data_IF_781073626039
#
_entry.id   IF_781073626039
#
_cell.length_a   1.000
_cell.length_b   1.000
_cell.length_c   1.000
_cell.angle_alpha   90.00
_cell.angle_beta   90.00
_cell.angle_gamma   90.00
#
_symmetry.space_group_name_H-M   'P 1'
#
loop_
_entity.id
_entity.type
_entity.pdbx_description
1 polymer ?
#
# COMPACT_ATOMS: atom_id res chain seq x y z
N UNK A 1 -3.91 54.37 13.86
CA UNK A 1 -2.97 53.01 14.16
C UNK A 1 -2.58 52.81 15.23
N UNK A 2 -2.97 53.37 16.54
CA UNK A 2 -2.87 53.57 17.94
C UNK A 2 -3.46 52.39 18.63
N UNK A 3 -5.02 51.86 18.28
CA UNK A 3 -5.76 51.25 18.95
C UNK A 3 -4.98 49.67 18.43
N UNK A 4 -4.81 49.10 17.27
CA UNK A 4 -4.16 48.22 17.01
C UNK A 4 -2.89 47.90 18.51
N UNK A 5 -1.92 48.68 18.45
CA UNK A 5 -0.70 48.70 19.27
C UNK A 5 -1.44 48.86 20.63
N UNK A 6 -2.40 48.92 20.78
CA UNK A 6 -3.18 48.75 22.49
C UNK A 6 -3.16 47.31 22.34
N UNK A 7 -4.28 46.74 21.45
CA UNK A 7 -5.06 45.54 21.54
C UNK A 7 -3.23 44.38 21.71
N UNK A 8 -2.71 44.63 20.55
CA UNK A 8 -1.09 44.11 20.42
C UNK A 8 -0.29 43.88 21.75
N UNK A 9 -0.06 45.00 22.68
CA UNK A 9 0.21 45.36 24.06
C UNK A 9 -0.52 44.33 25.01
N UNK A 10 -1.11 44.10 25.11
CA UNK A 10 -2.01 43.46 26.05
C UNK A 10 -2.14 41.66 25.76
N UNK A 11 -1.88 41.55 24.37
CA UNK A 11 -2.01 39.92 24.09
C UNK A 11 -1.38 39.36 24.70
N UNK A 12 -1.17 38.48 25.67
CA UNK A 12 -0.30 37.19 26.68
C UNK A 12 0.07 36.49 25.43
N UNK A 13 1.95 36.21 25.56
CA UNK A 13 2.40 35.74 24.72
C UNK A 13 2.11 34.30 24.72
N UNK A 14 1.69 34.04 25.38
CA UNK A 14 1.33 32.73 25.62
C UNK A 14 0.28 31.97 24.77
N UNK A 15 -0.83 33.00 24.31
CA UNK A 15 -1.83 32.77 23.06
C UNK A 15 -0.60 32.05 21.63
N UNK A 16 0.34 33.01 21.27
CA UNK A 16 1.42 32.75 20.13
C UNK A 16 2.07 31.27 20.48
N UNK A 17 2.35 30.93 21.23
CA UNK A 17 3.36 30.16 21.88
C UNK A 17 2.24 28.64 21.77
N UNK A 18 0.73 28.85 21.83
CA UNK A 18 0.13 27.71 22.31
C UNK A 18 -0.25 27.80 20.70
N UNK A 19 -0.43 28.90 19.68
CA UNK A 19 -0.56 28.67 18.34
C UNK A 19 0.11 27.78 17.77
N UNK A 20 0.96 28.19 18.02
CA UNK A 20 2.61 27.02 17.18
C UNK A 20 2.98 25.76 17.92
N UNK A 21 2.65 25.56 18.98
CA UNK A 21 2.63 24.47 19.42
C UNK A 21 1.14 23.60 18.42
N UNK A 22 -0.05 23.77 18.24
CA UNK A 22 -1.03 23.49 17.90
C UNK A 22 -0.59 23.05 15.89
N UNK A 23 -0.05 24.13 15.84
CA UNK A 23 0.59 24.03 14.35
C UNK A 23 1.51 22.49 13.89
N UNK A 24 2.38 22.87 14.84
CA UNK A 24 2.86 21.90 15.26
C UNK A 24 2.84 20.13 15.11
N UNK A 25 1.70 20.29 16.25
CA UNK A 25 1.09 19.05 16.60
C UNK A 25 0.08 18.36 15.17
N UNK A 26 -0.32 19.16 14.62
CA UNK A 26 -1.16 19.15 13.14
C UNK A 26 -0.17 18.59 12.34
N UNK A 27 1.05 19.28 12.11
CA UNK A 27 2.04 18.23 11.06
C UNK A 27 2.49 17.16 11.30
N UNK A 28 2.62 16.85 12.56
CA UNK A 28 2.72 15.40 13.28
C UNK A 28 1.57 14.32 13.04
N UNK A 29 0.55 15.01 13.04
CA UNK A 29 -0.65 14.48 12.81
C UNK A 29 -0.66 13.54 11.40
N UNK A 30 -0.25 14.83 10.27
CA UNK A 30 -0.54 14.45 9.09
C UNK A 30 1.01 13.07 8.73
N UNK A 31 1.57 13.47 9.48
CA UNK A 31 2.69 12.22 8.89
C UNK A 31 2.08 10.70 9.62
N UNK A 32 1.55 10.53 10.82
CA UNK A 32 1.19 9.41 11.55
C UNK A 32 0.16 9.25 10.45
N UNK A 33 -1.00 10.01 9.66
CA UNK A 33 -2.19 9.41 9.05
C UNK A 33 -1.39 8.48 8.06
N UNK A 34 -0.30 9.52 7.43
CA UNK A 34 -0.10 8.88 6.04
C UNK A 34 0.81 7.58 6.21
N UNK A 35 1.33 7.41 7.19
CA UNK A 35 1.68 6.23 7.60
C UNK A 35 0.85 5.11 8.00
N UNK A 36 -0.47 5.35 9.19
CA UNK A 36 -1.22 4.75 9.03
C UNK A 36 -2.10 3.91 8.09
N UNK A 37 -2.44 4.53 7.10
CA UNK A 37 -2.74 4.67 5.79
C UNK A 37 -2.45 3.59 5.48
N UNK A 38 -0.91 3.70 5.08
CA UNK A 38 0.14 2.80 4.49
C UNK A 38 0.01 1.41 4.88
N UNK A 39 0.01 1.35 6.28
CA UNK A 39 0.25 -0.07 7.32
C UNK A 39 -1.49 -0.40 7.06
N UNK A 40 -2.62 0.07 6.91
CA UNK A 40 -3.35 0.03 6.66
C UNK A 40 -3.84 -1.36 5.20
N UNK A 41 -3.19 -0.27 3.90
CA UNK A 41 -2.98 -0.93 2.65
C UNK A 41 -2.49 -2.22 2.80
N UNK A 42 -1.35 -2.16 3.42
CA UNK A 42 -0.51 -3.70 3.64
C UNK A 42 -1.04 -4.53 4.28
N UNK A 43 -1.54 -4.26 5.48
CA UNK A 43 -2.48 -4.95 6.28
C UNK A 43 -3.51 -6.03 5.65
N UNK A 44 -4.23 -5.12 4.97
CA UNK A 44 -5.46 -5.47 4.18
C UNK A 44 -4.93 -6.37 3.07
N UNK A 45 -3.97 -6.20 2.24
CA UNK A 45 -3.20 -6.83 0.78
C UNK A 45 -2.68 -8.06 1.70
N UNK A 46 -2.27 -8.31 2.71
CA UNK A 46 -1.74 -9.44 3.20
C UNK A 46 -2.71 -10.20 3.66
N UNK A 47 -3.94 -9.51 3.99
CA UNK A 47 -5.52 -10.78 4.53
C UNK A 47 -6.03 -11.14 3.57
N UNK A 48 -5.81 -10.50 1.91
CA UNK A 48 -6.33 -10.97 1.33
C UNK A 48 -5.29 -11.91 -0.21
N UNK A 49 -4.73 -12.09 0.24
CA UNK A 49 -3.24 -12.94 -0.40
C UNK A 49 -3.44 -13.82 0.88
N UNK A 50 -3.74 -14.11 2.19
CA UNK A 50 -4.03 -14.95 3.11
C UNK A 50 -5.14 -15.87 2.63
N UNK A 51 -6.10 -15.18 2.65
CA UNK A 51 -7.55 -15.69 2.15
C UNK A 51 -7.73 -17.02 0.84
N UNK A 52 -6.79 -15.63 -0.30
CA UNK A 52 -6.40 -16.36 -1.56
C UNK A 52 -5.87 -17.63 -1.61
N UNK A 53 -4.60 -18.13 -0.54
CA UNK A 53 -4.01 -19.33 -0.27
C UNK A 53 -5.14 -20.07 0.58
N UNK A 54 -5.88 -20.11 1.20
CA UNK A 54 -6.45 -20.76 1.66
C UNK A 54 -7.67 -21.69 0.92
N UNK A 55 -7.85 -20.16 0.18
CA UNK A 55 -9.13 -20.81 -0.93
C UNK A 55 -8.54 -21.61 -2.21
N UNK A 56 -7.17 -21.31 -2.35
CA UNK A 56 -6.25 -22.20 -3.38
C UNK A 56 -6.52 -23.68 -2.71
N UNK A 57 -5.73 -23.82 -1.53
CA UNK A 57 -6.00 -25.11 -0.68
C UNK A 57 -6.90 -25.81 -0.60
N UNK A 58 -7.88 -25.21 -0.37
CA UNK A 58 -9.24 -25.99 0.21
C UNK A 58 -9.88 -26.35 -1.25
N UNK A 59 -9.31 -25.82 -2.54
CA UNK A 59 -9.82 -26.28 -3.75
C UNK A 59 -8.79 -26.96 -4.72
N UNK A 60 -8.12 -27.90 -3.43
CA UNK A 60 -7.25 -28.94 -4.27
C UNK A 60 -5.71 -28.39 -4.82
N UNK A 61 -5.84 -27.22 -5.09
CA UNK A 61 -4.55 -26.76 -5.25
C UNK A 61 -2.86 -26.60 -4.75
N UNK A 62 -2.00 -27.26 -4.88
CA UNK A 62 -0.44 -26.93 -4.88
C UNK A 62 0.11 -25.93 -4.65
N UNK A 63 0.65 -25.11 -3.32
CA UNK A 63 1.07 -23.96 -3.87
C UNK A 63 2.58 -24.10 -4.09
N UNK A 64 3.12 -24.09 -4.85
CA UNK A 64 4.65 -24.07 -5.64
C UNK A 64 5.40 -22.93 -4.75
N UNK A 65 5.01 -22.05 -5.22
CA UNK A 65 5.59 -20.41 -4.83
C UNK A 65 4.85 -19.05 -5.02
N UNK A 66 5.33 -18.61 -4.34
CA UNK A 66 4.78 -17.27 -4.03
C UNK A 66 5.74 -15.72 -4.50
N UNK A 67 4.99 -15.23 -5.08
CA UNK A 67 5.82 -13.76 -5.71
C UNK A 67 7.06 -13.77 -6.29
N UNK A 68 6.90 -14.94 -7.28
CA UNK A 68 7.93 -15.63 -8.15
C UNK A 68 8.59 -14.57 -9.63
N UNK A 69 9.34 -13.88 -9.38
CA UNK A 69 9.55 -13.73 -10.92
C UNK A 69 10.42 -14.20 -11.33
N UNK A 70 9.33 -14.36 -12.78
CA UNK A 70 9.97 -15.62 -14.02
C UNK A 70 10.42 -14.53 -15.54
N UNK A 71 12.07 -15.32 -15.39
CA UNK A 71 12.30 -14.49 -16.97
C UNK A 71 11.71 -15.50 -18.12
N UNK A 72 10.89 -14.33 -19.33
CA UNK A 72 10.08 -14.91 -20.40
C UNK A 72 11.57 -14.34 -21.67
N UNK A 73 10.66 -14.90 -22.96
CA UNK A 73 11.33 -14.46 -24.10
C UNK A 73 10.64 -14.57 -25.40
N UNK A 74 9.66 -13.45 -25.85
CA UNK A 74 8.91 -13.53 -26.83
C UNK A 74 9.77 -13.23 -28.14
N UNK A 75 9.34 -13.97 -29.03
CA UNK A 75 9.73 -13.45 -30.21
C UNK A 75 8.18 -12.58 -31.27
N UNK A 76 8.82 -11.63 -31.07
CA UNK A 76 7.89 -10.39 -31.71
C UNK A 76 8.52 -9.77 -32.90
N UNK A 77 7.71 -10.10 -34.53
CA UNK A 77 8.12 -9.31 -35.46
C UNK A 77 10.01 -9.61 -36.27
N UNK A 78 9.92 -11.18 -35.74
CA UNK A 78 11.11 -12.07 -36.05
C UNK A 78 12.40 -10.95 -34.93
N UNK A 79 12.49 -10.35 -33.60
CA UNK A 79 13.26 -10.05 -32.97
C UNK A 79 12.78 -10.79 -31.41
N UNK A 80 13.59 -11.43 -30.82
CA UNK A 80 13.58 -11.80 -29.68
C UNK A 80 13.70 -10.43 -28.36
N UNK A 81 12.45 -10.81 -27.86
CA UNK A 81 12.41 -9.95 -26.67
C UNK A 81 12.57 -10.77 -25.01
N UNK A 82 12.87 -9.76 -24.60
CA UNK A 82 13.24 -10.38 -22.93
C UNK A 82 11.91 -9.94 -21.92
N UNK A 83 10.93 -10.57 -21.61
CA UNK A 83 10.30 -9.62 -20.61
C UNK A 83 10.33 -10.63 -19.04
N UNK A 84 10.12 -9.79 -18.28
CA UNK A 84 9.64 -10.52 -16.62
C UNK A 84 8.37 -10.57 -16.50
N UNK A 85 7.65 -11.35 -15.73
CA UNK A 85 6.53 -11.47 -15.30
C UNK A 85 6.63 -11.87 -13.71
N UNK A 86 6.06 -11.12 -12.78
CA UNK A 86 5.36 -11.49 -11.41
C UNK A 86 4.21 -12.00 -11.05
N UNK A 87 3.75 -13.02 -10.95
CA UNK A 87 2.62 -13.85 -10.67
C UNK A 87 2.75 -13.83 -9.52
N UNK A 88 1.44 -13.84 -8.52
CA UNK A 88 1.17 -13.56 -6.87
C UNK A 88 1.39 -15.01 -6.33
N UNK A 89 0.78 -15.89 -7.05
CA UNK A 89 1.35 -17.39 -6.55
C UNK A 89 1.79 -18.06 -8.36
N UNK A 90 2.40 -18.92 -8.38
CA UNK A 90 2.63 -20.20 -9.05
C UNK A 90 2.14 -21.48 -8.30
N UNK A 91 1.00 -21.84 -8.78
CA UNK A 91 0.14 -23.17 -8.10
C UNK A 91 0.22 -24.52 -9.16
N UNK A 92 -0.18 -25.59 -8.77
CA UNK A 92 -0.49 -26.96 -9.29
C UNK A 92 -1.49 -27.88 -9.28
N UNK A 93 -2.19 -28.21 -10.09
CA UNK A 93 -3.39 -28.57 -9.77
C UNK A 93 -3.65 -29.64 -10.70
N UNK A 94 -3.93 -31.14 -10.99
CA UNK A 94 -4.10 -32.19 -12.23
C UNK A 94 -3.08 -32.08 -13.14
N UNK A 95 -1.82 -32.29 -12.32
CA UNK A 95 -0.41 -31.88 -12.80
C UNK A 95 -0.18 -30.83 -14.20
N UNK A 96 -0.74 -29.71 -14.05
CA UNK A 96 -0.84 -28.54 -14.86
C UNK A 96 -0.14 -27.70 -13.84
N UNK A 97 0.68 -26.72 -14.24
CA UNK A 97 1.42 -25.00 -13.65
C UNK A 97 0.32 -24.54 -13.91
N UNK A 98 0.00 -23.71 -12.93
CA UNK A 98 -0.86 -22.12 -13.65
C UNK A 98 -0.33 -21.18 -12.45
N UNK A 99 0.13 -20.05 -13.28
CA UNK A 99 0.45 -18.74 -12.80
C UNK A 99 -1.25 -17.90 -12.46
N UNK A 100 -1.50 -17.31 -11.36
CA UNK A 100 -1.99 -17.10 -10.54
C UNK A 100 -1.67 -15.45 -10.44
N UNK A 101 -2.49 -14.50 -10.72
CA UNK A 101 -2.65 -12.98 -10.24
C UNK A 101 -3.86 -12.17 -9.66
N UNK A 102 -3.72 -12.09 -8.18
CA UNK A 102 -4.79 -11.83 -7.51
C UNK A 102 -4.97 -10.25 -7.86
N UNK A 103 -6.49 -10.16 -7.85
CA UNK A 103 -6.93 -8.82 -7.87
C UNK A 103 -7.29 -8.10 -6.72
N UNK A 104 -7.21 -7.89 -6.08
CA UNK A 104 -8.19 -7.19 -4.88
C UNK A 104 -9.30 -6.61 -5.11
N UNK A 105 -10.50 -7.03 -5.36
CA UNK A 105 -12.08 -6.82 -5.46
C UNK A 105 -12.21 -5.24 -5.19
N UNK A 106 -11.80 -4.91 -4.15
CA UNK A 106 -12.27 -3.71 -3.03
C UNK A 106 -11.01 -2.96 -2.41
N UNK A 107 -10.23 -2.30 -3.41
CA UNK A 107 -9.50 -1.27 -2.77
C UNK A 107 -10.12 0.11 -2.68
N UNK A 108 -11.39 0.42 -3.27
CA UNK A 108 -11.88 1.89 -3.39
C UNK A 108 -13.35 1.88 -3.60
N UNK A 109 -14.12 1.41 -2.63
CA UNK A 109 -15.50 1.98 -2.51
C UNK A 109 -15.51 2.59 -0.93
#
# INVERSE_FOLDING_TARGET
MDQIYHILKNVNPFYFILFFLFFLLGWLMRKIYKLFMFLRVILFGKLGEKEARNLLIKNGYEILEEQLTLKGKLLENKKMRFFFIRPDFLVKKNNINILLKLKPENLLQ
#
